data_IF_079391466447
#
_entry.id   IF_079391466447
#
_cell.length_a   1.000
_cell.length_b   1.000
_cell.length_c   1.000
_cell.angle_alpha   90.00
_cell.angle_beta   90.00
_cell.angle_gamma   90.00
#
_symmetry.space_group_name_H-M   'P 1'
#
loop_
_entity.id
_entity.type
_entity.pdbx_description
1 polymer ?
#
# COMPACT_ATOMS: atom_id res chain seq x y z
N UNK A 1 -2.29 -17.28 11.97
CA UNK A 1 -3.64 -16.65 11.29
C UNK A 1 -3.70 -17.01 9.89
N UNK A 2 -4.31 -17.63 9.10
CA UNK A 2 -4.40 -17.66 7.71
C UNK A 2 -4.34 -16.50 6.70
N UNK A 3 -5.64 -15.73 7.15
CA UNK A 3 -5.52 -14.40 6.70
C UNK A 3 -6.05 -13.64 7.59
N UNK A 4 -5.51 -11.94 7.82
CA UNK A 4 -5.93 -11.25 9.12
C UNK A 4 -5.97 -9.50 8.13
N UNK A 5 -7.64 -9.18 8.14
CA UNK A 5 -8.24 -8.55 7.28
C UNK A 5 -8.47 -7.08 8.27
N UNK A 6 -8.38 -6.22 8.06
CA UNK A 6 -8.41 -4.66 8.35
C UNK A 6 -9.57 -4.29 7.62
N UNK A 7 -10.58 -3.91 7.61
CA UNK A 7 -11.62 -3.24 7.00
C UNK A 7 -12.26 -2.16 7.97
N UNK A 8 -11.78 -0.61 7.18
CA UNK A 8 -12.34 0.48 8.34
C UNK A 8 -12.50 1.69 7.15
N UNK A 9 -12.75 3.04 7.69
CA UNK A 9 -12.81 3.93 6.82
C UNK A 9 -11.43 4.87 7.23
N UNK A 10 -10.47 4.33 8.46
CA UNK A 10 -9.45 4.85 8.57
C UNK A 10 -8.61 3.87 9.50
N UNK A 11 -7.26 3.69 9.99
CA UNK A 11 -6.48 3.33 10.11
C UNK A 11 -4.93 3.60 10.54
N UNK A 12 -4.95 3.83 12.02
CA UNK A 12 -3.32 4.28 12.95
C UNK A 12 -3.09 2.69 12.73
N UNK A 13 -1.58 2.49 12.34
CA UNK A 13 -0.82 1.11 12.58
C UNK A 13 0.38 1.78 13.48
N UNK A 14 0.72 1.09 15.20
CA UNK A 14 1.78 2.31 15.90
C UNK A 14 2.21 0.58 16.30
N UNK A 15 2.32 -0.38 16.03
CA UNK A 15 2.72 -2.11 16.28
C UNK A 15 2.86 -2.85 15.24
N UNK A 16 3.70 -3.68 14.96
CA UNK A 16 4.24 -4.80 14.18
C UNK A 16 3.08 -5.79 14.29
N UNK A 17 2.42 -5.85 12.89
CA UNK A 17 1.81 -7.08 12.17
C UNK A 17 2.22 -7.68 12.03
N UNK A 18 1.96 -9.18 12.32
CA UNK A 18 2.11 -10.49 11.67
C UNK A 18 1.53 -11.24 11.10
N UNK A 19 0.82 -11.05 9.77
CA UNK A 19 0.24 -12.47 8.83
C UNK A 19 0.74 -13.38 8.32
N UNK A 20 -0.27 -14.46 7.57
CA UNK A 20 0.53 -15.15 6.81
C UNK A 20 -0.33 -14.68 5.20
N UNK A 21 -1.60 -14.12 5.43
CA UNK A 21 -2.00 -12.97 4.12
C UNK A 21 -1.86 -11.59 5.29
N UNK A 22 -2.19 -10.79 4.89
CA UNK A 22 -2.65 -9.66 5.33
C UNK A 22 -3.10 -8.25 4.50
N UNK A 23 -4.68 -8.24 4.64
CA UNK A 23 -5.20 -7.40 3.64
C UNK A 23 -5.85 -6.23 4.72
N UNK A 24 -5.30 -4.96 3.87
CA UNK A 24 -6.43 -3.46 4.85
C UNK A 24 -7.30 -2.77 3.82
N UNK A 25 -8.06 -2.65 3.81
CA UNK A 25 -9.33 -1.84 3.06
C UNK A 25 -9.69 -0.80 4.33
N UNK A 26 -9.03 0.70 3.24
CA UNK A 26 -9.31 1.30 3.87
C UNK A 26 -10.16 2.47 3.16
N UNK A 27 -10.79 3.54 3.20
CA UNK A 27 -12.07 4.40 3.02
C UNK A 27 -13.64 3.69 3.02
N UNK A 28 -14.42 4.86 2.51
CA UNK A 28 -15.35 4.62 2.30
C UNK A 28 -15.93 3.43 1.50
N UNK A 29 -16.32 1.86 1.84
CA UNK A 29 -16.39 0.77 1.06
C UNK A 29 -17.79 0.24 1.33
N UNK A 30 -17.79 -0.56 0.12
CA UNK A 30 -19.01 -1.88 0.44
C UNK A 30 -18.08 -2.87 -0.17
N UNK A 31 -17.43 -3.84 0.87
CA UNK A 31 -16.54 -5.08 1.32
C UNK A 31 -17.59 -6.30 0.99
N UNK A 32 -16.97 -7.36 0.31
CA UNK A 32 -17.49 -8.42 0.27
C UNK A 32 -16.71 -8.98 1.57
N UNK A 33 -17.27 -10.21 2.35
CA UNK A 33 -16.31 -10.80 3.50
C UNK A 33 -15.51 -11.70 2.72
N UNK A 34 -15.72 -12.10 1.97
CA UNK A 34 -15.51 -13.76 1.53
C UNK A 34 -13.72 -13.17 0.31
N UNK A 35 -14.36 -12.36 -0.57
CA UNK A 35 -13.71 -12.31 -1.65
C UNK A 35 -12.74 -11.05 -1.43
N UNK A 36 -12.95 -10.40 -0.72
CA UNK A 36 -12.77 -8.96 -0.60
C UNK A 36 -13.12 -7.68 -1.20
N UNK A 37 -13.92 -8.19 -2.26
CA UNK A 37 -14.28 -7.19 -3.15
C UNK A 37 -14.40 -5.90 -2.59
N UNK A 38 -13.70 -5.04 -3.14
CA UNK A 38 -14.01 -3.30 -2.49
C UNK A 38 -14.65 -2.80 -3.66
N UNK A 39 -15.61 -2.57 -3.69
CA UNK A 39 -16.16 -1.09 -4.08
C UNK A 39 -16.50 0.17 -3.50
N UNK A 40 -15.99 1.22 -4.09
CA UNK A 40 -16.15 2.58 -3.19
C UNK A 40 -17.45 3.67 -3.50
N UNK A 41 -17.90 3.86 -1.79
CA UNK A 41 -18.81 4.88 -1.83
C UNK A 41 -19.15 6.28 -2.11
N UNK A 42 -19.89 6.48 -3.16
CA UNK A 42 -20.03 8.29 -3.44
C UNK A 42 -19.11 8.89 -2.15
N UNK A 43 -18.72 10.00 -2.34
CA UNK A 43 -18.71 11.06 -1.55
C UNK A 43 -19.79 11.39 -0.85
N UNK A 44 -20.03 11.58 0.37
CA UNK A 44 -21.03 12.10 1.14
C UNK A 44 -20.99 13.42 1.93
N UNK A 45 -20.22 13.95 1.37
CA UNK A 45 -19.64 15.53 1.90
C UNK A 45 -19.21 15.71 3.59
N UNK A 46 -19.26 14.23 4.22
CA UNK A 46 -18.54 14.50 5.52
C UNK A 46 -17.18 14.91 5.51
N UNK A 47 -16.48 14.77 6.41
CA UNK A 47 -15.20 15.56 7.03
C UNK A 47 -14.28 14.00 6.43
N UNK A 48 -12.99 14.38 5.81
CA UNK A 48 -12.61 12.88 5.21
C UNK A 48 -11.59 13.00 6.24
N UNK A 49 -10.98 11.70 6.34
CA UNK A 49 -10.02 11.22 7.55
C UNK A 49 -8.29 12.33 6.99
N UNK A 50 -7.56 12.48 7.43
CA UNK A 50 -6.11 12.83 7.30
C UNK A 50 -5.18 11.93 6.11
N UNK A 51 -5.66 10.77 6.82
CA UNK A 51 -5.18 9.56 5.94
C UNK A 51 -5.83 7.87 5.96
N UNK A 52 -6.03 7.50 5.27
CA UNK A 52 -6.80 6.19 5.14
C UNK A 52 -6.23 4.85 5.63
N UNK A 53 -4.61 5.54 6.01
CA UNK A 53 -3.98 4.38 6.86
C UNK A 53 -2.69 5.27 7.16
N UNK A 54 -2.39 4.99 8.15
CA UNK A 54 -1.13 6.07 8.94
C UNK A 54 -0.68 4.84 9.48
N UNK A 55 0.84 3.89 8.95
CA UNK A 55 1.69 3.16 9.64
C UNK A 55 2.92 4.41 9.98
N UNK A 56 3.62 3.99 11.47
CA UNK A 56 4.18 4.32 12.30
C UNK A 56 5.73 3.51 11.89
N UNK A 57 6.93 4.46 12.04
CA UNK A 57 8.23 2.92 12.03
C UNK A 57 8.22 2.00 13.31
N UNK A 58 7.66 1.72 14.18
CA UNK A 58 7.06 0.83 14.89
C UNK A 58 6.23 -0.29 14.37
N UNK A 59 5.15 0.48 13.58
CA UNK A 59 4.18 -0.45 12.38
C UNK A 59 4.15 -0.83 11.68
N UNK A 60 5.36 -1.69 11.46
CA UNK A 60 5.89 -2.72 10.43
C UNK A 60 4.68 -3.75 10.02
N UNK A 61 4.54 -4.20 9.06
CA UNK A 61 3.52 -5.58 8.47
C UNK A 61 4.59 -6.05 7.69
N UNK A 62 4.57 -7.54 8.17
CA UNK A 62 5.14 -8.93 7.76
C UNK A 62 3.89 -9.73 7.76
N UNK A 63 4.19 -10.48 5.83
CA UNK A 63 3.46 -11.37 6.36
C UNK A 63 3.83 -12.05 5.13
N UNK A 64 3.12 -13.18 4.54
CA UNK A 64 3.47 -13.62 3.18
C UNK A 64 3.14 -13.23 2.19
N UNK A 65 1.69 -12.44 2.33
CA UNK A 65 1.38 -11.32 1.25
C UNK A 65 0.84 -10.20 1.74
N UNK A 66 0.65 -9.49 1.09
CA UNK A 66 0.26 -7.94 2.01
C UNK A 66 -0.71 -7.37 0.55
N UNK A 67 -2.26 -6.62 0.81
CA UNK A 67 -2.67 -5.83 -0.06
C UNK A 67 -3.03 -4.74 0.75
N UNK A 68 -2.86 -3.91 0.43
CA UNK A 68 -3.77 -2.48 1.09
C UNK A 68 -4.48 -1.78 0.17
N UNK A 69 -5.21 -1.12 0.15
CA UNK A 69 -6.55 -0.40 -0.76
C UNK A 69 -6.81 0.73 -0.12
N UNK A 70 -7.10 1.92 -0.40
CA UNK A 70 -7.06 3.05 -0.03
C UNK A 70 -8.35 3.93 -0.64
N UNK A 71 -9.54 3.65 -0.92
CA UNK A 71 -10.59 4.69 -1.62
C UNK A 71 -10.34 5.65 -1.89
N UNK A 72 -10.82 6.37 -0.64
CA UNK A 72 -11.42 7.57 -0.80
C UNK A 72 -10.51 8.54 -1.05
N UNK A 73 -11.12 9.36 -2.39
CA UNK A 73 -10.18 10.54 -3.63
C UNK A 73 -9.71 11.46 -2.21
N UNK A 74 -8.63 11.79 -2.56
CA UNK A 74 -7.50 12.78 -2.18
C UNK A 74 -6.93 12.02 -0.72
N UNK A 75 -7.54 11.18 -0.40
CA UNK A 75 -7.01 11.11 1.40
C UNK A 75 -5.75 10.09 0.94
N UNK A 76 -4.67 10.04 1.88
CA UNK A 76 -3.27 9.41 1.58
C UNK A 76 -3.46 8.28 2.01
N UNK A 77 -2.28 7.46 2.01
CA UNK A 77 -1.82 5.95 2.76
C UNK A 77 -0.19 6.59 2.69
N UNK A 78 0.19 6.61 4.19
CA UNK A 78 1.53 6.53 4.87
C UNK A 78 1.78 5.79 5.70
N UNK A 79 3.01 4.78 5.01
CA UNK A 79 3.48 3.36 5.87
C UNK A 79 5.16 4.15 6.20
N UNK A 80 5.64 4.40 7.32
CA UNK A 80 6.38 4.67 7.61
C UNK A 80 7.37 3.31 7.97
N UNK A 81 6.57 2.11 8.75
CA UNK A 81 7.07 0.68 8.84
C UNK A 81 7.79 0.26 7.73
N UNK A 82 8.61 -0.70 7.84
CA UNK A 82 8.67 -1.58 6.97
C UNK A 82 7.72 -2.65 6.02
N UNK A 83 7.48 -2.87 4.94
CA UNK A 83 6.97 -3.79 4.43
C UNK A 83 7.03 -5.29 3.87
N UNK A 84 6.83 -6.12 4.49
CA UNK A 84 7.99 -7.24 3.99
C UNK A 84 6.78 -8.44 3.36
N UNK A 85 6.86 -9.12 2.45
CA UNK A 85 5.58 -10.31 1.79
C UNK A 85 6.84 -10.90 1.45
N UNK A 86 7.15 -12.87 3.05
CA UNK A 86 8.11 -13.51 2.82
C UNK A 86 7.82 -14.72 1.34
N UNK A 87 6.57 -14.91 1.20
CA UNK A 87 6.13 -15.71 0.64
C UNK A 87 5.18 -15.71 -0.82
N UNK A 88 4.84 -13.75 -1.08
CA UNK A 88 4.33 -13.52 -2.17
C UNK A 88 4.32 -12.21 -2.50
N UNK A 89 3.56 -11.45 -2.78
CA UNK A 89 3.50 -9.91 -3.54
C UNK A 89 3.15 -9.01 -2.27
N UNK A 90 3.70 -7.93 -2.57
CA UNK A 90 2.86 -6.50 -2.33
C UNK A 90 2.17 -6.30 -2.94
N UNK A 91 0.65 -5.46 -2.85
CA UNK A 91 0.34 -4.86 -3.23
C UNK A 91 -0.46 -3.64 -2.77
N UNK A 92 -0.25 -2.28 -3.31
CA UNK A 92 -1.05 -1.02 -3.14
C UNK A 92 -1.52 -0.33 -3.80
N UNK A 93 -3.11 -0.29 -3.46
CA UNK A 93 -3.96 0.53 -4.35
C UNK A 93 -4.20 1.93 -4.10
N UNK A 94 -3.70 3.07 -3.56
CA UNK A 94 -4.08 4.05 -3.00
C UNK A 94 -4.69 5.19 -4.01
N UNK A 95 -6.26 6.15 -3.46
CA UNK A 95 -6.55 7.17 -4.39
C UNK A 95 -6.60 8.80 -4.35
N UNK A 96 -5.14 8.47 -3.64
CA UNK A 96 -4.37 10.05 -2.95
C UNK A 96 -3.05 9.59 -3.28
N UNK A 97 -2.33 10.20 -2.31
CA UNK A 97 -0.81 10.12 -2.59
C UNK A 97 -0.58 8.97 -1.28
N UNK A 98 0.52 8.26 -1.72
CA UNK A 98 0.91 6.73 -1.09
C UNK A 98 2.51 7.46 -0.61
N UNK A 99 3.17 7.17 0.55
CA UNK A 99 4.58 7.37 0.78
C UNK A 99 4.66 6.51 1.53
N UNK A 100 5.91 5.53 1.54
CA UNK A 100 6.18 4.00 2.01
C UNK A 100 7.39 4.03 1.98
N UNK A 101 8.08 3.42 3.14
CA UNK A 101 9.01 3.15 3.41
C UNK A 101 10.09 2.12 3.05
N UNK A 102 10.60 0.75 3.51
CA UNK A 102 11.18 -0.18 3.10
C UNK A 102 10.31 -0.84 2.54
N UNK A 103 10.51 -1.70 1.65
CA UNK A 103 9.45 -2.29 1.28
C UNK A 103 10.07 -3.92 0.14
N UNK A 104 9.98 -5.28 0.99
CA UNK A 104 10.82 -6.15 0.46
C UNK A 104 9.57 -7.04 0.31
N UNK A 105 9.69 -7.77 -1.73
CA UNK A 105 8.59 -8.87 -1.28
C UNK A 105 9.42 -10.37 -2.31
N UNK A 106 9.09 -11.32 -1.68
CA UNK A 106 9.76 -12.74 -2.46
C UNK A 106 9.21 -12.81 -3.76
N UNK A 107 7.71 -12.39 -4.16
CA UNK A 107 7.18 -12.32 -5.35
C UNK A 107 7.27 -10.48 -5.56
N UNK A 108 5.99 -10.23 -6.36
CA UNK A 108 6.17 -8.41 -6.90
C UNK A 108 5.76 -7.76 -5.87
N UNK A 109 6.06 -6.35 -6.51
CA UNK A 109 5.56 -5.26 -5.53
C UNK A 109 5.04 -4.67 -7.04
N UNK A 110 3.58 -4.32 -6.81
CA UNK A 110 2.53 -3.53 -7.35
C UNK A 110 2.38 -1.74 -6.44
N UNK A 111 2.35 -1.27 -6.98
CA UNK A 111 1.54 -0.08 -6.55
C UNK A 111 1.28 1.44 -7.15
N UNK A 112 -0.49 1.51 -7.38
CA UNK A 112 -0.67 1.96 -7.85
C UNK A 112 -1.44 3.53 -7.05
N UNK A 113 -1.00 4.59 -7.46
CA UNK A 113 -1.43 6.04 -6.36
C UNK A 113 -1.39 7.32 -7.46
N UNK A 114 -1.88 8.27 -7.24
CA UNK A 114 -2.01 9.88 -7.30
C UNK A 114 -0.71 10.20 -7.12
N UNK A 115 -0.28 10.03 -6.17
CA UNK A 115 1.71 10.67 -6.27
C UNK A 115 2.20 9.48 -5.31
N UNK A 116 3.38 8.78 -5.74
CA UNK A 116 3.80 8.07 -4.79
C UNK A 116 5.77 8.39 -4.65
N UNK A 117 5.87 8.70 -3.48
CA UNK A 117 6.72 8.88 -2.54
C UNK A 117 7.67 7.38 -1.93
N UNK A 118 8.61 6.74 -2.57
CA UNK A 118 9.71 5.87 -1.85
C UNK A 118 10.50 6.19 -1.38
N UNK A 119 10.52 6.47 0.21
CA UNK A 119 11.13 7.07 1.09
C UNK A 119 12.35 6.23 1.37
N UNK A 120 12.33 4.98 1.39
CA UNK A 120 13.67 3.84 1.69
C UNK A 120 13.50 2.81 0.12
N UNK A 121 14.19 1.83 0.70
CA UNK A 121 14.70 1.03 -0.77
C UNK A 121 13.20 0.21 -0.63
N UNK A 122 13.04 -0.48 -2.39
CA UNK A 122 11.71 -1.08 -2.64
C UNK A 122 12.93 -2.20 -3.33
N UNK A 123 12.53 -3.17 -3.04
CA UNK A 123 12.64 -4.54 -3.50
C UNK A 123 11.97 -5.81 -3.63
N UNK A 124 11.84 -6.08 -5.12
CA UNK A 124 10.94 -7.32 -5.37
C UNK A 124 12.10 -8.76 -5.89
N UNK A 125 11.88 -9.79 -5.28
CA UNK A 125 13.00 -11.10 -6.07
C UNK A 125 12.21 -11.33 -7.68
N UNK A 126 10.71 -10.89 -7.55
CA UNK A 126 9.71 -10.87 -8.86
C UNK A 126 9.96 -9.26 -9.56
N UNK A 127 9.18 -8.63 -10.01
CA UNK A 127 8.94 -7.24 -10.88
C UNK A 127 8.64 -6.36 -9.55
N UNK A 128 8.97 -5.07 -10.06
CA UNK A 128 8.71 -3.81 -9.26
C UNK A 128 7.56 -3.25 -10.64
N UNK A 129 6.23 -2.98 -9.92
CA UNK A 129 5.71 -2.03 -10.67
C UNK A 129 5.33 -0.68 -10.20
N UNK A 130 5.33 -0.04 -10.49
CA UNK A 130 4.72 1.46 -10.05
C UNK A 130 4.65 2.31 -11.20
N UNK A 131 3.14 2.77 -10.74
CA UNK A 131 2.37 3.22 -11.14
C UNK A 131 1.39 4.84 -10.45
N UNK A 132 2.30 5.87 -10.91
CA UNK A 132 1.80 6.92 -10.57
C UNK A 132 0.84 7.88 -11.43
N UNK A 133 -0.24 8.17 -11.35
CA UNK A 133 -0.76 9.27 -12.26
C UNK A 133 -0.63 10.65 -12.11
N UNK A 134 0.85 11.43 -11.11
CA UNK A 134 1.39 12.23 -11.12
C UNK A 134 2.83 12.28 -11.30
N UNK A 135 3.14 12.21 -10.32
CA UNK A 135 4.38 11.90 -9.68
C UNK A 135 4.86 10.67 -8.72
N UNK A 136 6.17 10.28 -9.84
CA UNK A 136 6.94 9.37 -8.39
C UNK A 136 8.16 10.15 -7.95
N UNK A 137 8.36 10.38 -6.59
CA UNK A 137 9.62 10.35 -6.14
C UNK A 137 10.68 9.31 -5.69
N UNK A 138 11.46 8.73 -5.85
CA UNK A 138 12.39 7.79 -5.17
C UNK A 138 13.74 8.24 -4.88
N UNK A 139 13.61 8.55 -3.03
CA UNK A 139 14.95 9.04 -2.53
C UNK A 139 15.96 8.35 -2.54
N UNK A 140 15.95 6.63 -2.39
CA UNK A 140 16.60 5.48 -2.24
C UNK A 140 16.76 4.53 -3.85
N UNK A 141 16.39 3.60 -3.71
CA UNK A 141 16.62 2.83 -4.80
C UNK A 141 15.57 2.01 -5.24
N UNK A 142 14.99 1.91 -6.23
CA UNK A 142 14.15 0.62 -6.70
C UNK A 142 14.95 -0.70 -7.59
N UNK A 143 14.90 -1.62 -6.86
CA UNK A 143 15.96 -3.11 -7.01
C UNK A 143 14.27 -4.23 -7.52
N UNK A 144 14.67 -4.84 -8.79
CA UNK A 144 13.79 -5.92 -9.05
C UNK A 144 14.66 -7.16 -9.20
N UNK A 145 14.63 -8.40 -9.03
CA UNK A 145 15.03 -9.64 -9.38
C UNK A 145 14.89 -10.28 -11.46
N UNK A 146 13.68 -9.26 -11.41
CA UNK A 146 12.98 -9.58 -13.04
C UNK A 146 13.30 -8.45 -14.01
N UNK A 147 12.13 -7.17 -13.27
CA UNK A 147 11.66 -6.73 -13.92
C UNK A 147 11.71 -4.92 -13.20
N UNK A 148 12.16 -4.26 -13.70
CA UNK A 148 11.12 -2.60 -12.85
C UNK A 148 10.56 -1.77 -13.92
N UNK A 149 9.28 -1.94 -13.82
CA UNK A 149 8.40 -1.06 -14.66
C UNK A 149 7.84 0.30 -14.12
N UNK A 150 7.93 1.71 -14.19
CA UNK A 150 7.33 2.46 -13.87
C UNK A 150 6.71 3.15 -14.75
N UNK A 151 5.10 4.19 -14.45
CA UNK A 151 4.69 4.60 -15.42
C UNK A 151 4.05 5.67 -14.42
N UNK A 152 4.75 6.97 -14.56
CA UNK A 152 4.81 8.10 -14.24
C UNK A 152 4.39 9.41 -14.87
N UNK A 153 3.75 10.44 -14.63
CA UNK A 153 3.78 11.43 -15.09
C UNK A 153 5.49 12.68 -15.41
N UNK A 154 5.78 12.21 -14.02
CA UNK A 154 6.93 12.93 -13.62
C UNK A 154 7.83 11.79 -12.57
N UNK A 155 8.86 11.21 -13.07
CA UNK A 155 9.75 10.96 -11.89
C UNK A 155 11.42 11.72 -11.42
N UNK A 156 10.95 11.39 -10.04
CA UNK A 156 12.04 12.38 -9.45
C UNK A 156 13.08 11.77 -8.79
#
# INVERSE_FOLDING_TARGET
VERFDIITRSAKINAQINARELNVIAGRNDVDAQSLKTTARADDGSAKPELAIDSSALGGMYAGAIKLVGTEAGVGVKLDGTLAASGGDIQLDANGRLSMAQTVATGNVKVTAQNVDLTDKVYANGNVQVTSAQALVNRKSIAAGQRIEINAASVN
#
